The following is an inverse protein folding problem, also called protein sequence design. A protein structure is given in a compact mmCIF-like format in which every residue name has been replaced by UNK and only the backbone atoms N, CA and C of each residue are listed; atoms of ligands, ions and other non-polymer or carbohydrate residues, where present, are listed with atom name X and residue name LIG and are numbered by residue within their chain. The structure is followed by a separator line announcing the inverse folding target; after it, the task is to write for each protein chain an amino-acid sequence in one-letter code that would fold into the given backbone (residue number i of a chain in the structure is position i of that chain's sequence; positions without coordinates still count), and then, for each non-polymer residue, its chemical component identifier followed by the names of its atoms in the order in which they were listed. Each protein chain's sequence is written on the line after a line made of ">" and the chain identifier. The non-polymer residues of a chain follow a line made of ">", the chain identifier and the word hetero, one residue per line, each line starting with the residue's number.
data_IF_990145665953
#
_entry.id   IF_990145665953
#
_cell.length_a   1.000
_cell.length_b   1.000
_cell.length_c   1.000
_cell.angle_alpha   90.00
_cell.angle_beta   90.00
_cell.angle_gamma   90.00
#
_symmetry.space_group_name_H-M   'P 1'
#
loop_
_entity.id
_entity.type
_entity.pdbx_description
1 polymer ?
#
# COMPACT_ATOMS: atom_id res chain seq x y z
N UNK A 1 -9.05 18.87 -9.95
CA UNK A 1 -7.82 18.83 -10.79
C UNK A 1 -6.46 19.98 -11.04
N UNK A 2 -6.94 21.12 -10.79
CA UNK A 2 -5.76 22.27 -10.53
C UNK A 2 -4.83 21.59 -9.57
N UNK A 3 -5.44 21.11 -8.29
CA UNK A 3 -3.87 20.09 -7.14
C UNK A 3 -2.90 19.52 -7.64
N UNK A 4 -3.77 18.43 -8.33
CA UNK A 4 -3.28 17.47 -8.99
C UNK A 4 -2.08 17.07 -9.78
N UNK A 5 -2.03 18.71 -10.22
CA UNK A 5 -1.20 18.75 -11.71
C UNK A 5 0.34 19.78 -10.82
N UNK A 6 -0.59 20.49 -9.96
CA UNK A 6 0.73 21.47 -9.61
C UNK A 6 1.47 20.24 -8.50
N UNK A 7 0.83 19.54 -7.97
CA UNK A 7 1.64 18.37 -7.44
C UNK A 7 2.72 17.42 -7.86
N UNK A 8 2.12 16.84 -9.45
CA UNK A 8 2.72 16.31 -9.97
C UNK A 8 4.39 16.85 -10.57
N UNK A 9 3.77 18.72 -10.48
CA UNK A 9 5.04 19.43 -10.99
C UNK A 9 6.22 19.38 -9.43
N UNK A 10 5.59 19.67 -8.43
CA UNK A 10 6.46 19.41 -7.30
C UNK A 10 7.09 18.32 -7.08
N UNK A 11 6.55 16.95 -7.49
CA UNK A 11 6.99 15.85 -7.88
C UNK A 11 8.13 15.52 -8.51
N UNK A 12 8.18 16.32 -9.65
CA UNK A 12 9.07 16.06 -11.13
C UNK A 12 10.65 16.91 -10.28
N UNK A 13 9.74 18.79 -9.58
CA UNK A 13 11.44 19.05 -9.33
C UNK A 13 11.97 18.52 -8.08
N UNK A 14 11.33 18.27 -7.53
CA UNK A 14 12.01 17.50 -6.12
C UNK A 14 12.73 15.93 -6.31
N UNK A 15 12.02 15.01 -7.82
CA UNK A 15 12.79 14.43 -7.93
C UNK A 15 14.01 14.84 -8.98
N UNK A 16 14.21 15.90 -9.66
CA UNK A 16 15.21 16.43 -10.45
C UNK A 16 16.71 16.67 -9.40
N UNK A 17 16.20 17.50 -8.29
CA UNK A 17 17.13 17.60 -6.96
C UNK A 17 17.61 16.81 -6.48
N UNK A 18 16.67 15.05 -6.19
CA UNK A 18 17.29 14.15 -5.81
C UNK A 18 18.55 13.46 -7.02
N UNK A 19 18.24 13.52 -8.36
CA UNK A 19 19.02 13.09 -9.46
C UNK A 19 20.28 13.95 -8.99
N UNK A 20 20.39 14.98 -8.93
CA UNK A 20 21.59 15.91 -9.17
C UNK A 20 22.61 15.17 -7.69
N UNK A 21 21.71 15.10 -6.51
CA UNK A 21 22.33 15.05 -5.51
C UNK A 21 21.39 13.88 -4.37
N UNK A 22 22.15 12.32 -4.25
CA UNK A 22 20.97 11.36 -3.26
C UNK A 22 21.84 12.20 -2.16
N UNK A 23 20.86 12.70 -1.40
CA UNK A 23 20.49 13.07 0.27
C UNK A 23 19.75 12.31 0.82
N UNK A 24 20.12 11.74 2.60
CA UNK A 24 18.75 11.74 3.09
C UNK A 24 17.86 13.03 3.14
N UNK A 25 17.89 14.31 3.27
CA UNK A 25 17.37 15.04 3.08
C UNK A 25 16.35 15.15 1.88
N UNK A 26 16.96 14.83 0.60
CA UNK A 26 16.50 15.12 -0.56
C UNK A 26 15.11 13.79 -0.84
N UNK A 27 15.95 12.66 -0.40
CA UNK A 27 14.72 11.60 -0.44
C UNK A 27 13.69 11.78 0.97
N UNK A 28 13.61 12.34 1.97
CA UNK A 28 13.00 12.92 2.55
C UNK A 28 11.81 13.71 1.95
N UNK A 29 12.46 14.69 1.56
CA UNK A 29 11.48 15.63 0.75
C UNK A 29 10.55 15.14 -0.32
N UNK A 30 11.42 14.24 -1.16
CA UNK A 30 10.50 13.41 -2.60
C UNK A 30 9.36 12.64 -1.57
N UNK A 31 9.93 11.86 -0.68
CA UNK A 31 9.05 10.89 0.11
C UNK A 31 7.84 11.84 0.93
N UNK A 32 8.05 13.20 1.56
CA UNK A 32 6.93 13.77 1.59
C UNK A 32 5.86 14.25 0.29
N UNK A 33 6.17 14.61 -0.57
CA UNK A 33 5.38 15.01 -1.86
C UNK A 33 4.48 13.66 -2.32
N UNK A 34 5.62 12.64 -2.51
CA UNK A 34 4.47 11.21 -2.96
C UNK A 34 3.58 11.16 -1.94
N UNK A 35 3.65 11.34 -0.40
CA UNK A 35 2.59 10.68 0.24
C UNK A 35 1.28 11.69 0.56
N UNK A 36 1.93 13.47 0.16
CA UNK A 36 0.89 14.06 0.06
C UNK A 36 0.16 13.90 -1.27
N UNK A 37 1.00 13.32 -2.63
CA UNK A 37 -0.07 13.45 -3.35
C UNK A 37 -1.04 11.99 -3.37
N UNK A 38 -0.32 11.06 -3.16
CA UNK A 38 -1.15 9.70 -2.62
C UNK A 38 -2.91 10.03 -2.21
N UNK A 39 -2.93 11.10 -0.93
CA UNK A 39 -3.72 11.35 -0.25
C UNK A 39 -4.76 12.28 -1.08
N UNK A 40 -3.74 13.45 -2.34
CA UNK A 40 -4.90 14.43 -3.17
C UNK A 40 -5.61 13.18 -4.12
N UNK A 41 -4.52 11.98 -4.39
CA UNK A 41 -5.23 11.31 -5.34
C UNK A 41 -6.42 10.13 -4.78
N UNK A 42 -6.69 9.83 -3.82
CA UNK A 42 -7.40 9.28 -2.41
C UNK A 42 -8.58 10.00 -2.43
N UNK A 43 -8.30 11.27 -2.08
CA UNK A 43 -9.76 11.77 -2.48
C UNK A 43 -10.37 12.55 -3.58
N UNK A 44 -9.61 12.54 -4.38
CA UNK A 44 -10.09 12.54 -6.28
C UNK A 44 -10.66 11.56 -6.17
N UNK A 45 -10.35 9.91 -6.22
CA UNK A 45 -11.14 9.44 -5.89
C UNK A 45 -12.59 9.26 -5.64
N UNK A 46 -12.30 9.45 -4.29
CA UNK A 46 -13.99 9.58 -3.44
C UNK A 46 -14.67 10.47 -3.71
N UNK A 47 -14.12 11.80 -4.24
CA UNK A 47 -14.79 12.61 -5.17
C UNK A 47 -15.44 12.43 -6.15
N UNK A 48 -15.11 11.74 -6.96
CA UNK A 48 -15.80 11.10 -8.82
C UNK A 48 -15.91 9.87 -8.83
N UNK A 49 -16.37 9.08 -7.57
CA UNK A 49 -17.19 7.84 -6.52
C UNK A 49 -18.27 7.74 -6.10
N UNK A 50 -18.39 8.85 -5.51
CA UNK A 50 -19.37 9.35 -4.64
C UNK A 50 -20.59 9.40 -4.77
N UNK A 51 -20.97 9.69 -5.71
CA UNK A 51 -22.35 9.12 -5.94
C UNK A 51 -22.90 7.81 -6.15
N UNK A 52 -22.08 7.43 -6.78
CA UNK A 52 -22.02 5.63 -6.61
C UNK A 52 -21.95 5.34 -5.45
N UNK A 53 -21.12 5.23 -4.95
CA UNK A 53 -20.82 4.63 -2.96
C UNK A 53 -22.20 5.18 -2.23
N UNK A 54 -23.30 6.66 -2.46
CA UNK A 54 -24.11 6.82 -1.68
C UNK A 54 -25.18 5.95 -2.21
N UNK A 55 -25.53 5.75 -3.79
CA UNK A 55 -26.18 4.67 -4.49
C UNK A 55 -26.29 3.14 -3.22
N UNK A 56 -24.65 2.42 -3.45
CA UNK A 56 -24.37 1.92 -2.92
C UNK A 56 -25.30 1.14 -1.40
N UNK A 57 -24.40 2.41 -0.30
CA UNK A 57 -24.93 2.65 1.11
C UNK A 57 -26.47 2.17 1.28
N UNK A 58 -27.18 3.63 0.19
CA UNK A 58 -28.95 3.23 0.05
C UNK A 58 -29.24 1.59 -0.10
N UNK A 59 -28.29 0.61 -0.96
CA UNK A 59 -29.19 -0.61 -1.36
C UNK A 59 -28.52 -1.49 -0.08
N UNK A 60 -27.60 -1.07 0.74
CA UNK A 60 -27.17 -1.47 2.08
C UNK A 60 -28.12 -1.80 2.82
N UNK A 61 -28.64 -0.02 3.10
CA UNK A 61 -29.53 0.01 3.84
C UNK A 61 -30.99 -0.42 3.98
N UNK A 62 -31.32 -0.41 2.52
CA UNK A 62 -32.82 -1.01 2.19
C UNK A 62 -32.86 -2.78 1.68
N UNK A 63 -31.61 -3.26 2.16
CA UNK A 63 -31.23 -4.63 2.40
C UNK A 63 -31.47 -5.03 0.78
N UNK A 64 -31.38 -4.23 -0.38
CA UNK A 64 -31.57 -4.91 -1.40
C UNK A 64 -30.01 -5.85 -1.89
N UNK A 65 -30.20 -5.94 -2.69
CA UNK A 65 -29.69 -7.12 -3.60
C UNK A 65 -28.39 -6.39 -4.22
N UNK A 66 -27.51 -6.42 -3.73
CA UNK A 66 -26.14 -6.04 -4.42
C UNK A 66 -25.25 -6.70 -5.92
N UNK A 67 -25.24 -6.11 -7.00
CA UNK A 67 -24.61 -6.73 -7.98
C UNK A 67 -23.09 -6.51 -8.07
N UNK A 68 -22.39 -7.50 -9.37
CA UNK A 68 -20.88 -6.84 -9.48
C UNK A 68 -20.21 -5.58 -8.98
N UNK A 69 -21.30 -4.48 -10.29
CA UNK A 69 -20.35 -2.84 -10.07
C UNK A 69 -20.38 -2.28 -8.54
N UNK A 70 -21.62 -3.08 -7.90
CA UNK A 70 -21.52 -2.16 -6.26
C UNK A 70 -20.36 -2.77 -5.89
N UNK A 71 -20.26 -4.49 -5.84
CA UNK A 71 -18.90 -4.59 -5.12
C UNK A 71 -17.44 -4.33 -5.31
N UNK A 72 -17.30 -3.72 -7.02
CA UNK A 72 -16.54 -3.12 -7.20
C UNK A 72 -16.01 -1.65 -6.75
N UNK A 73 -17.01 -1.01 -6.55
CA UNK A 73 -17.47 0.42 -6.11
C UNK A 73 -16.89 0.17 -4.61
N UNK A 74 -17.50 -0.98 -3.68
CA UNK A 74 -16.95 -1.10 -2.13
C UNK A 74 -15.29 -1.41 -2.43
N UNK A 75 -14.92 -2.37 -3.33
CA UNK A 75 -13.77 -2.95 -3.45
C UNK A 75 -12.93 -1.78 -3.32
N UNK A 76 -13.28 -0.90 -4.69
CA UNK A 76 -12.27 0.38 -4.64
C UNK A 76 -12.21 1.11 -3.63
N UNK A 77 -13.34 1.51 -2.58
CA UNK A 77 -13.25 2.21 -1.33
C UNK A 77 -12.58 1.59 -0.22
N UNK A 78 -12.23 0.67 -0.23
CA UNK A 78 -11.89 -0.30 0.92
C UNK A 78 -10.49 -0.94 0.75
N UNK A 79 -10.42 -1.68 -0.31
CA UNK A 79 -9.32 -2.54 -0.98
C UNK A 79 -8.19 -1.53 -2.30
N UNK A 80 -8.92 -0.74 -2.67
CA UNK A 80 -8.37 -0.07 -4.34
C UNK A 80 -6.96 0.05 -4.34
N UNK A 81 -6.26 0.54 -3.12
CA UNK A 81 -4.88 1.12 -3.36
C UNK A 81 -4.31 -0.41 -2.87
N UNK A 82 -4.77 -1.33 -2.20
CA UNK A 82 -3.69 -2.52 -2.10
C UNK A 82 -4.01 -3.39 -3.27
N UNK A 83 -5.02 -3.30 -4.33
CA UNK A 83 -5.35 -3.37 -5.47
C UNK A 83 -5.02 -3.38 -6.71
N UNK A 84 -4.63 -2.45 -6.55
CA UNK A 84 -3.84 -1.47 -7.87
C UNK A 84 -1.71 -2.09 -7.62
N UNK A 85 -1.83 -1.54 -6.08
CA UNK A 85 -0.34 -1.69 -5.58
C UNK A 85 0.39 -3.12 -6.08
N UNK A 86 -0.60 -4.70 -5.65
CA UNK A 86 -0.67 -5.85 -5.96
C UNK A 86 -0.37 -6.05 -7.69
N UNK A 87 -1.21 -5.45 -8.04
CA UNK A 87 -1.36 -5.66 -9.44
C UNK A 87 -0.20 -4.68 -10.45
N UNK A 88 0.69 -3.41 -9.91
CA UNK A 88 1.32 -3.00 -10.47
C UNK A 88 2.94 -3.20 -9.83
N UNK A 89 3.01 -3.88 -9.06
CA UNK A 89 4.29 -4.60 -7.95
C UNK A 89 4.94 -5.80 -8.60
N UNK A 90 5.69 -5.76 -9.51
CA UNK A 90 7.16 -6.79 -10.30
C UNK A 90 8.31 -6.97 -9.43
N UNK A 91 8.46 -6.65 -8.38
CA UNK A 91 10.00 -6.80 -8.04
C UNK A 91 9.99 -7.90 -6.34
N UNK A 92 8.58 -8.49 -6.26
CA UNK A 92 8.29 -8.89 -5.05
C UNK A 92 9.16 -10.53 -4.99
N UNK A 93 9.17 -11.02 -6.78
CA UNK A 93 10.21 -12.27 -7.02
C UNK A 93 11.47 -12.29 -6.82
N UNK A 94 12.10 -10.91 -7.08
CA UNK A 94 13.22 -10.23 -6.64
C UNK A 94 13.55 -10.42 -5.34
N UNK A 95 12.89 -9.72 -4.74
CA UNK A 95 13.04 -9.90 -3.01
C UNK A 95 13.38 -11.05 -2.29
N UNK A 96 12.61 -12.03 -2.98
CA UNK A 96 12.27 -13.38 -2.63
C UNK A 96 13.71 -13.93 -2.58
N UNK A 97 14.33 -13.62 -4.16
CA UNK A 97 15.27 -13.94 -4.24
C UNK A 97 16.51 -12.99 -3.62
N UNK A 98 16.76 -11.99 -3.64
CA UNK A 98 17.94 -11.20 -2.47
C UNK A 98 17.90 -12.02 -0.90
N UNK A 99 16.26 -12.10 -0.24
CA UNK A 99 16.59 -12.79 0.62
C UNK A 99 17.13 -13.99 0.74
N UNK A 100 16.56 -15.16 -0.31
CA UNK A 100 17.82 -16.35 0.03
C UNK A 100 19.09 -16.25 -0.17
N UNK A 101 19.61 -14.91 -0.90
CA UNK A 101 21.04 -14.59 -1.53
C UNK A 101 21.73 -14.27 -0.21
N UNK A 102 20.81 -13.60 0.85
CA UNK A 102 21.44 -12.50 2.02
C UNK A 102 21.41 -14.30 2.77
N UNK A 103 20.51 -14.96 3.15
CA UNK A 103 20.76 -16.47 4.19
C UNK A 103 21.77 -17.16 3.74
N UNK A 104 22.03 -17.36 2.19
CA UNK A 104 23.17 -18.52 1.72
C UNK A 104 24.05 -17.92 1.56
N UNK A 105 24.29 -16.44 1.85
CA UNK A 105 26.04 -16.06 2.20
C UNK A 105 25.97 -15.80 3.67
N UNK A 106 25.29 -15.56 4.77
CA UNK A 106 25.35 -16.21 6.46
C UNK A 106 25.21 -17.41 6.48
N UNK A 107 25.26 -18.51 6.01
CA UNK A 107 25.65 -19.56 5.82
C UNK A 107 26.87 -20.03 5.56
N UNK A 108 28.16 -19.24 4.54
CA UNK A 108 28.85 -20.16 4.51
C UNK A 108 29.98 -19.56 5.68
N UNK A 109 29.80 -18.46 6.55
CA UNK A 109 30.71 -17.93 7.50
C UNK A 109 30.68 -19.00 9.11
N UNK A 110 31.66 -19.35 9.15
CA UNK A 110 31.64 -20.48 10.53
C UNK A 110 31.48 -19.35 12.35
N UNK A 111 30.68 -19.82 12.42
CA UNK A 111 29.62 -19.22 13.62
C UNK A 111 30.35 -19.63 15.04
N UNK A 112 31.79 -20.67 14.62
CA UNK A 112 32.14 -21.05 15.69
C UNK A 112 33.17 -19.98 16.21
N UNK A 113 34.06 -19.87 15.02
CA UNK A 113 35.57 -19.17 14.25
C UNK A 113 35.14 -17.63 14.26
N UNK A 114 34.05 -16.98 14.27
CA UNK A 114 33.83 -15.01 14.07
C UNK A 114 34.73 -14.26 14.47
N UNK A 115 35.19 -13.62 13.89
CA UNK A 115 36.41 -12.68 14.34
C UNK A 115 35.54 -11.09 14.20
N UNK A 116 36.09 -9.74 14.27
CA UNK A 116 35.41 -8.40 14.20
C UNK A 116 35.10 -8.55 13.07
N UNK A 117 35.31 -8.61 12.17
CA UNK A 117 35.48 -8.59 10.39
C UNK A 117 34.03 -9.37 10.17
N UNK A 118 34.25 -10.46 10.27
CA UNK A 118 32.90 -11.59 10.14
C UNK A 118 31.87 -10.90 10.86
N UNK A 119 32.09 -10.75 12.09
CA UNK A 119 30.57 -10.52 12.71
C UNK A 119 30.07 -8.68 12.04
N UNK A 120 30.94 -8.14 11.83
CA UNK A 120 30.47 -6.92 11.44
C UNK A 120 29.51 -7.03 9.81
N UNK A 121 30.22 -7.69 9.28
CA UNK A 121 30.08 -8.88 7.89
C UNK A 121 28.84 -9.23 8.08
N UNK A 122 28.14 -10.11 8.97
CA UNK A 122 27.45 -10.66 9.48
C UNK A 122 26.02 -9.91 9.82
N UNK A 123 26.57 -8.68 10.72
CA UNK A 123 25.93 -8.00 11.34
C UNK A 123 25.18 -6.82 10.01
N UNK A 124 25.95 -6.27 8.96
CA UNK A 124 25.34 -5.65 7.64
C UNK A 124 24.12 -6.13 6.85
N UNK A 125 24.64 -7.54 6.57
CA UNK A 125 23.53 -8.78 5.89
C UNK A 125 22.35 -8.64 6.79
N UNK A 126 22.62 -8.85 8.23
CA UNK A 126 20.89 -8.51 8.98
C UNK A 126 20.49 -7.26 8.67
N UNK A 127 20.84 -6.59 8.89
CA UNK A 127 20.68 -4.98 8.73
C UNK A 127 19.71 -4.88 6.98
N UNK A 128 20.48 -5.28 5.97
CA UNK A 128 19.80 -5.32 4.69
C UNK A 128 18.66 -6.42 4.69
N UNK A 129 18.63 -7.37 4.91
CA UNK A 129 17.41 -8.71 5.07
C UNK A 129 16.52 -8.31 6.00
N UNK A 130 16.54 -7.48 6.92
CA UNK A 130 15.32 -6.39 7.65
C UNK A 130 14.88 -5.90 6.62
N UNK A 131 15.41 -4.66 6.01
CA UNK A 131 15.06 -3.82 4.74
C UNK A 131 13.94 -4.51 3.79
N UNK A 132 14.78 -5.79 3.22
CA UNK A 132 14.14 -6.66 2.17
C UNK A 132 13.08 -7.31 2.83
N UNK A 133 12.92 -7.64 4.04
CA UNK A 133 11.82 -8.57 4.51
C UNK A 133 10.89 -7.37 5.02
N UNK A 134 11.03 -5.96 5.10
CA UNK A 134 9.88 -4.94 5.22
C UNK A 134 9.11 -4.78 3.80
N UNK A 135 9.40 -4.78 2.76
CA UNK A 135 9.26 -5.12 1.24
C UNK A 135 8.02 -5.91 0.82
N UNK A 136 8.68 -7.01 1.21
CA UNK A 136 8.16 -8.73 1.48
C UNK A 136 6.66 -8.41 2.13
N UNK A 137 7.26 -8.02 3.37
CA UNK A 137 5.82 -7.82 4.37
C UNK A 137 4.52 -7.09 3.61
N UNK A 138 5.20 -5.91 3.40
CA UNK A 138 4.13 -5.05 2.97
C UNK A 138 3.99 -5.83 1.85
N UNK A 139 4.22 -6.24 0.70
CA UNK A 139 3.18 -6.23 -0.19
C UNK A 139 2.65 -7.60 0.20
N UNK A 140 2.99 -8.83 0.97
CA UNK A 140 1.94 -10.15 1.49
C UNK A 140 0.61 -8.86 2.60
N UNK A 141 0.86 -8.14 3.06
CA UNK A 141 -0.38 -7.77 4.06
C UNK A 141 -0.77 -6.92 2.99
N UNK A 142 -1.09 -6.44 2.19
CA UNK A 142 -1.18 -5.64 0.57
C UNK A 142 -2.49 -7.11 0.00
N UNK A 143 -2.10 -8.22 0.01
CA UNK A 143 -2.83 -9.27 -0.81
C UNK A 143 -3.37 -9.90 0.58
N UNK A 144 -3.15 -9.70 1.42
CA UNK A 144 -3.74 -9.89 2.55
C UNK A 144 -5.34 -9.18 2.86
N UNK A 145 -5.11 -7.87 2.74
CA UNK A 145 -6.22 -7.22 2.70
C UNK A 145 -7.17 -7.21 1.55
N UNK A 146 -6.62 -7.36 0.40
CA UNK A 146 -7.24 -7.92 -0.72
C UNK A 146 -8.76 -9.53 -0.70
N UNK A 147 -7.72 -9.99 0.25
CA UNK A 147 -8.42 -11.36 0.61
C UNK A 147 -9.30 -11.45 1.03
N UNK A 148 -8.89 -10.99 1.99
CA UNK A 148 -10.10 -10.20 3.55
C UNK A 148 -11.29 -9.77 3.19
N UNK A 149 -11.04 -8.88 2.15
CA UNK A 149 -11.94 -7.81 1.62
C UNK A 149 -13.43 -9.43 0.71
N UNK A 150 -12.32 -10.12 0.07
CA UNK A 150 -12.94 -10.77 -1.03
C UNK A 150 -13.89 -12.14 -0.39
N UNK A 151 -13.61 -12.37 0.57
CA UNK A 151 -14.22 -13.68 1.52
C UNK A 151 -15.10 -12.78 2.37
N UNK A 152 -15.03 -12.03 3.05
CA UNK A 152 -15.69 -10.47 3.72
C UNK A 152 -17.50 -10.67 2.69
N UNK A 153 -16.96 -10.13 1.68
CA UNK A 153 -18.06 -9.38 0.62
C UNK A 153 -18.81 -10.65 -0.28
N UNK A 154 -18.14 -12.06 0.10
CA UNK A 154 -19.36 -13.41 -0.73
C UNK A 154 -20.55 -13.79 -0.04
N UNK A 155 -20.29 -13.15 0.91
CA UNK A 155 -21.77 -13.38 2.32
C UNK A 155 -21.70 -12.44 3.08
N UNK A 156 -22.11 -11.45 2.70
CA UNK A 156 -22.33 -10.36 3.26
C UNK A 156 -23.73 -10.47 4.48
N UNK A 157 -23.66 -10.80 5.80
CA UNK A 157 -24.57 -10.99 6.42
C UNK A 157 -25.17 -9.61 7.13
N UNK A 158 -26.34 -9.23 8.64
CA UNK A 158 -27.00 -8.27 8.72
C UNK A 158 -25.86 -7.55 9.64
N UNK A 159 -24.47 -8.42 10.27
CA UNK A 159 -23.92 -7.46 11.06
C UNK A 159 -22.90 -6.75 10.35
N UNK A 160 -22.08 -7.85 9.51
CA UNK A 160 -21.04 -6.86 8.98
C UNK A 160 -21.79 -6.27 7.89
N UNK A 161 -22.79 -6.17 7.42
CA UNK A 161 -23.47 -4.96 6.62
C UNK A 161 -23.67 -3.87 7.25
N UNK A 162 -23.87 -3.44 8.21
CA UNK A 162 -23.86 -2.31 9.55
C UNK A 162 -22.72 -1.85 9.65
N UNK A 163 -21.60 -3.25 9.45
CA UNK A 163 -20.22 -2.25 9.76
C UNK A 163 -20.34 -2.14 7.82
N UNK A 164 -20.34 -2.78 7.27
CA UNK A 164 -19.49 -1.81 5.90
C UNK A 164 -20.22 -0.42 5.75
N UNK A 165 -21.50 0.03 6.13
CA UNK A 165 -22.17 0.92 5.83
C UNK A 165 -21.63 1.78 6.86
N UNK A 166 -21.39 1.59 7.87
CA UNK A 166 -20.52 2.37 8.93
C UNK A 166 -18.71 3.08 8.41
N UNK A 167 -18.46 1.71 7.87
CA UNK A 167 -17.03 2.20 7.00
C UNK A 167 -16.79 3.23 6.17
N UNK A 168 -18.02 2.67 4.72
CA UNK A 168 -18.44 3.82 3.65
C UNK A 168 -18.44 5.07 3.75
N UNK A 169 -19.59 5.03 5.24
CA UNK A 169 -20.31 6.36 5.49
C UNK A 169 -18.76 7.20 6.22
N UNK A 170 -18.59 6.47 6.87
CA UNK A 170 -17.09 6.62 7.61
C UNK A 170 -15.99 7.37 6.55
N UNK A 171 -15.42 6.96 5.59
CA UNK A 171 -15.03 7.31 4.47
C UNK A 171 -15.14 8.52 3.30
N UNK A 172 -16.52 8.97 3.26
CA UNK A 172 -17.49 10.20 2.67
C UNK A 172 -17.42 11.10 3.59
N UNK A 173 -17.28 10.88 5.11
CA UNK A 173 -17.19 12.01 6.03
C UNK A 173 -15.93 12.68 6.32
N UNK A 174 -14.77 11.47 6.25
CA UNK A 174 -13.93 11.53 6.86
C UNK A 174 -12.37 12.23 4.98
N UNK A 175 -13.05 13.61 4.98
CA UNK A 175 -12.03 14.48 4.51
C UNK A 175 -11.29 14.85 5.13
N UNK A 176 -10.07 14.67 5.13
CA UNK A 176 -8.35 14.78 6.16
C UNK A 176 -8.05 13.44 7.28
N UNK A 177 -8.00 12.72 6.80
CA UNK A 177 -7.03 11.81 7.73
C UNK A 177 -6.07 10.64 7.17
#
# INVERSE_FOLDING_TARGET
>A
MSNLQEKITQLNDDYDVLNQKYTTGNCWKLSTTLQELEGDLREYIQEITKSEIEKVISKLENNTILDAEDIDYIKLWIVGDADYYVKMENNYNDWIEEMKRIVGEMNKEDFFTLDFKASSKLRAMSLDGIRVLGDIMFFLKQKERIKNFSESTQKIDPQERNLLIRLLKGKISSAKE
#
